data_IF_473807970864
#
_entry.id   IF_473807970864
#
_cell.length_a   1.000
_cell.length_b   1.000
_cell.length_c   1.000
_cell.angle_alpha   90.00
_cell.angle_beta   90.00
_cell.angle_gamma   90.00
#
_symmetry.space_group_name_H-M   'P 1'
#
loop_
_entity.id
_entity.type
_entity.pdbx_description
1 polymer ?
#
# COMPACT_ATOMS: atom_id res chain seq x y z
N UNK A 1 21.23 20.94 4.16
CA UNK A 1 19.68 22.16 3.70
C UNK A 1 19.15 21.72 2.50
N UNK A 2 17.86 21.87 3.02
CA UNK A 2 17.32 21.53 1.58
C UNK A 2 16.70 22.78 0.66
N UNK A 3 16.75 22.20 -0.89
CA UNK A 3 16.47 23.91 -1.28
C UNK A 3 15.09 24.15 -1.01
N UNK A 4 15.17 25.61 -1.58
CA UNK A 4 13.90 26.93 -1.49
C UNK A 4 12.74 25.30 -2.43
N UNK A 5 11.49 25.69 -1.56
CA UNK A 5 10.16 25.05 -2.79
C UNK A 5 9.59 26.16 -2.64
N UNK A 6 9.09 26.03 -4.22
CA UNK A 6 7.89 27.27 -4.48
C UNK A 6 6.77 26.47 -5.19
N UNK A 7 5.91 25.90 -4.18
CA UNK A 7 4.71 25.31 -4.49
C UNK A 7 3.53 26.29 -4.33
N UNK A 8 2.82 26.14 -5.77
CA UNK A 8 2.04 26.64 -6.74
C UNK A 8 0.76 25.83 -6.38
N UNK A 9 0.11 24.44 -5.87
CA UNK A 9 -0.94 23.87 -5.49
C UNK A 9 -0.92 24.17 -4.45
N UNK A 10 -2.20 23.50 -3.42
CA UNK A 10 -2.73 23.22 -2.39
C UNK A 10 -2.37 22.23 -1.49
N UNK A 11 -1.64 21.21 -2.57
CA UNK A 11 -0.66 19.94 -1.84
C UNK A 11 0.16 19.68 -0.87
N UNK A 12 0.59 18.89 -0.66
CA UNK A 12 1.81 18.97 0.14
C UNK A 12 2.80 18.87 -0.36
N UNK A 13 4.13 19.56 -0.31
CA UNK A 13 4.96 18.95 -1.32
C UNK A 13 6.49 19.14 -0.03
N UNK A 14 7.25 18.14 -0.27
CA UNK A 14 8.13 17.30 0.43
C UNK A 14 9.74 17.16 -0.39
N UNK A 15 10.80 18.21 -0.53
CA UNK A 15 12.01 17.56 -0.83
C UNK A 15 12.84 17.03 -0.05
N UNK A 16 13.72 15.63 -0.59
CA UNK A 16 14.05 15.14 0.40
C UNK A 16 14.97 14.35 -0.42
N UNK A 17 17.06 14.27 0.22
CA UNK A 17 17.70 13.53 -0.32
C UNK A 17 17.30 12.09 0.15
N UNK A 18 17.95 10.86 -0.86
CA UNK A 18 17.44 9.67 -0.78
C UNK A 18 18.73 9.49 -2.11
N UNK A 19 19.37 7.86 -1.35
CA UNK A 19 20.36 7.12 -2.39
C UNK A 19 19.99 6.42 -3.44
N UNK A 20 20.31 6.47 -4.73
CA UNK A 20 20.92 5.99 -5.54
C UNK A 20 21.86 4.86 -5.87
N UNK A 21 21.83 4.39 -6.91
CA UNK A 21 22.89 3.19 -7.49
C UNK A 21 24.01 4.20 -8.03
N UNK A 22 23.85 5.50 -8.41
CA UNK A 22 24.54 6.56 -8.62
C UNK A 22 25.26 7.47 -7.81
N UNK A 23 24.40 7.67 -6.58
CA UNK A 23 24.98 8.68 -5.25
C UNK A 23 23.78 8.99 -5.12
N UNK A 24 23.18 10.47 -4.34
CA UNK A 24 22.37 11.22 -3.97
C UNK A 24 21.78 11.71 -5.36
N UNK A 25 20.51 11.77 -4.50
CA UNK A 25 19.53 12.40 -5.55
C UNK A 25 18.27 13.11 -4.54
N UNK A 26 18.23 14.58 -5.38
CA UNK A 26 16.87 14.90 -4.79
C UNK A 26 15.60 14.34 -5.32
N UNK A 27 14.94 13.94 -4.57
CA UNK A 27 13.13 13.24 -4.42
C UNK A 27 12.42 14.43 -4.33
N UNK A 28 11.42 15.21 -4.80
CA UNK A 28 10.58 15.70 -4.60
C UNK A 28 9.00 15.22 -4.63
N UNK A 29 8.14 15.19 -3.09
CA UNK A 29 7.30 14.62 -3.36
C UNK A 29 6.14 15.18 -3.49
N UNK A 30 5.22 15.33 -4.06
CA UNK A 30 4.00 15.68 -4.17
C UNK A 30 2.75 15.13 -3.50
N UNK A 31 1.81 15.39 -3.01
CA UNK A 31 0.73 14.84 -2.27
C UNK A 31 -0.54 15.25 -2.22
N UNK A 32 -1.73 14.82 -2.98
CA UNK A 32 -2.78 15.59 -2.39
C UNK A 32 -3.47 14.82 -2.17
N UNK A 33 -4.29 15.34 -1.04
CA UNK A 33 -5.13 14.45 -0.21
C UNK A 33 -6.91 15.03 -0.59
N UNK A 34 -7.33 14.64 -0.91
CA UNK A 34 -9.14 14.84 -0.90
C UNK A 34 -10.24 13.85 0.24
N UNK A 35 -10.96 14.79 0.66
CA UNK A 35 -11.71 14.33 1.35
C UNK A 35 -12.89 13.89 0.46
N UNK A 36 -13.45 12.48 1.14
CA UNK A 36 -14.43 11.61 0.39
C UNK A 36 -15.95 11.62 1.05
N UNK A 37 -17.11 12.25 0.42
CA UNK A 37 -18.02 11.77 1.49
C UNK A 37 -18.52 10.15 0.94
N UNK A 38 -19.86 9.86 1.84
CA UNK A 38 -19.89 8.58 1.05
C UNK A 38 -20.97 8.62 0.21
N UNK A 39 -21.45 9.44 -0.38
CA UNK A 39 -22.28 9.44 -1.66
C UNK A 39 -21.13 9.06 -2.66
N UNK A 40 -19.85 9.40 -2.56
CA UNK A 40 -18.83 9.27 -4.06
C UNK A 40 -18.46 10.60 -4.13
N UNK A 41 -19.25 11.90 -3.38
CA UNK A 41 -18.81 13.26 -3.84
C UNK A 41 -17.14 13.82 -2.91
N UNK A 42 -16.15 14.29 -3.64
CA UNK A 42 -15.10 14.70 -2.83
C UNK A 42 -14.71 16.10 -3.19
N UNK A 43 -14.00 16.65 -2.22
CA UNK A 43 -13.47 18.31 -2.48
C UNK A 43 -11.08 17.87 -2.35
N UNK A 44 -10.83 19.49 -2.67
CA UNK A 44 -9.92 18.85 -2.06
C UNK A 44 -9.59 19.25 -0.63
N UNK A 45 -8.61 18.51 0.42
CA UNK A 45 -8.37 18.47 2.12
C UNK A 45 -8.27 20.07 2.17
N UNK A 46 -8.99 20.50 2.91
CA UNK A 46 -8.59 22.01 3.72
C UNK A 46 -7.43 21.75 3.87
N UNK A 47 -6.47 22.79 4.34
CA UNK A 47 -5.06 23.17 4.69
C UNK A 47 -4.75 22.75 6.29
N UNK A 48 -5.69 22.46 7.26
CA UNK A 48 -5.64 21.07 8.35
C UNK A 48 -5.80 19.75 8.44
N UNK A 49 -6.57 19.81 6.96
CA UNK A 49 -6.91 18.11 6.48
C UNK A 49 -6.30 17.77 5.91
N UNK A 50 -4.87 18.55 4.93
CA UNK A 50 -4.03 17.87 4.14
C UNK A 50 -2.69 16.72 4.81
N UNK A 51 -2.66 15.80 4.24
CA UNK A 51 -1.98 15.01 4.84
C UNK A 51 -1.09 14.85 4.27
N UNK A 52 0.44 14.82 5.41
CA UNK A 52 1.77 14.97 5.14
C UNK A 52 2.42 13.84 4.72
N UNK A 53 3.61 13.86 4.03
CA UNK A 53 4.72 12.70 3.60
C UNK A 53 4.88 11.63 4.73
N UNK A 54 4.62 10.27 4.64
CA UNK A 54 4.67 9.31 5.72
C UNK A 54 6.37 9.19 5.52
N UNK A 55 7.09 9.35 6.48
CA UNK A 55 8.66 8.60 6.34
C UNK A 55 8.70 7.49 6.47
N UNK A 56 7.84 6.68 7.20
CA UNK A 56 7.61 5.34 7.58
C UNK A 56 6.59 4.31 7.24
N UNK A 57 6.38 2.94 7.23
CA UNK A 57 5.49 2.20 7.46
C UNK A 57 4.87 2.45 8.86
N UNK A 58 3.79 2.32 8.36
CA UNK A 58 2.77 2.62 9.77
C UNK A 58 2.11 1.34 10.20
N UNK A 59 2.30 0.80 11.33
CA UNK A 59 1.58 -0.91 11.36
C UNK A 59 0.29 -1.09 11.62
N UNK A 60 -0.70 -2.01 11.64
CA UNK A 60 -2.11 -2.20 11.97
C UNK A 60 -1.91 -2.34 13.57
N UNK A 61 -2.32 -1.89 14.40
CA UNK A 61 -2.09 -2.06 15.83
C UNK A 61 -0.45 -1.95 16.43
N UNK A 62 -0.14 -2.91 17.21
CA UNK A 62 1.11 -3.08 18.12
C UNK A 62 2.04 -3.12 17.09
N UNK A 63 3.66 -2.65 17.12
CA UNK A 63 4.93 -2.95 16.07
C UNK A 63 5.22 -4.31 15.85
N UNK A 64 5.11 -5.20 16.82
CA UNK A 64 5.64 -6.30 17.35
C UNK A 64 5.85 -7.40 15.90
N UNK A 65 4.46 -7.34 15.70
CA UNK A 65 4.30 -8.37 14.34
C UNK A 65 3.38 -7.96 13.21
N UNK A 66 3.47 -6.38 12.59
CA UNK A 66 2.88 -5.85 12.08
C UNK A 66 2.70 -5.98 10.36
N UNK A 67 1.49 -6.11 10.06
CA UNK A 67 0.81 -6.17 8.41
C UNK A 67 0.88 -4.67 8.66
N UNK A 68 1.19 -3.55 7.37
CA UNK A 68 1.27 -2.27 6.97
C UNK A 68 -0.25 -1.78 6.37
N UNK A 69 -0.58 -0.65 7.29
CA UNK A 69 -1.39 -0.06 7.30
C UNK A 69 -1.40 0.96 6.46
N UNK A 70 -0.27 1.61 6.70
CA UNK A 70 -0.10 2.98 5.70
C UNK A 70 1.12 2.78 5.31
N UNK A 71 1.68 2.66 3.89
CA UNK A 71 3.79 2.60 3.79
C UNK A 71 4.15 3.89 3.80
N UNK A 72 4.85 3.80 3.78
CA UNK A 72 5.60 5.41 3.75
C UNK A 72 6.42 5.73 2.21
N UNK A 73 6.22 7.30 2.34
CA UNK A 73 6.03 7.85 1.41
C UNK A 73 7.32 7.82 0.07
N UNK A 74 8.15 7.94 1.34
CA UNK A 74 9.85 7.50 0.30
C UNK A 74 10.37 6.59 -0.15
N UNK A 75 10.38 7.09 -1.55
CA UNK A 75 11.12 6.26 -2.29
C UNK A 75 11.67 7.26 -3.19
N UNK A 76 12.64 6.56 -4.29
CA UNK A 76 13.11 7.48 -5.47
C UNK A 76 12.04 7.57 -6.25
N UNK A 77 11.51 6.10 -7.20
CA UNK A 77 10.43 6.22 -7.82
C UNK A 77 9.91 4.88 -7.74
N UNK A 78 8.68 4.90 -8.70
CA UNK A 78 7.51 3.51 -8.36
C UNK A 78 7.41 3.36 -9.60
N UNK A 79 7.99 2.69 -10.60
CA UNK A 79 7.29 1.73 -11.79
C UNK A 79 5.13 1.39 -11.42
N UNK A 80 4.93 2.48 -12.06
CA UNK A 80 3.70 2.55 -12.30
C UNK A 80 2.72 2.82 -11.20
N UNK A 81 1.84 2.95 -11.21
CA UNK A 81 0.89 3.03 -9.84
C UNK A 81 0.05 2.40 -8.87
N UNK A 82 0.57 2.26 -7.71
CA UNK A 82 0.24 1.47 -6.51
C UNK A 82 -1.21 2.23 -6.23
N UNK A 83 -2.26 0.84 -5.89
CA UNK A 83 -3.41 1.11 -5.38
C UNK A 83 -3.63 0.66 -3.69
N UNK A 84 -3.94 1.18 -2.98
CA UNK A 84 -3.71 0.47 -1.78
C UNK A 84 -5.42 0.71 -1.13
N UNK A 85 -6.18 -0.05 -0.37
CA UNK A 85 -7.47 0.14 0.21
C UNK A 85 -6.85 0.18 1.61
N UNK A 86 -7.10 1.04 2.44
CA UNK A 86 -6.89 0.76 4.21
C UNK A 86 -8.71 0.82 4.41
N UNK A 87 -8.99 -0.06 4.83
CA UNK A 87 -10.54 -0.23 5.03
C UNK A 87 -10.39 -1.36 6.26
N UNK A 88 -12.26 -1.28 6.77
CA UNK A 88 -13.13 -2.70 7.13
C UNK A 88 -13.77 -3.04 6.16
N UNK A 89 -14.03 -4.41 6.10
CA UNK A 89 -15.17 -5.02 5.26
C UNK A 89 -16.58 -5.11 5.94
N UNK A 90 -17.79 -4.92 5.29
CA UNK A 90 -18.58 -4.75 6.10
C UNK A 90 -20.04 -5.99 5.20
N UNK A 91 -20.74 -6.32 5.82
CA UNK A 91 -21.67 -7.33 5.54
C UNK A 91 -23.04 -6.26 4.72
N UNK A 92 -23.45 -6.87 3.75
CA UNK A 92 -24.80 -6.07 2.77
C UNK A 92 -25.71 -5.49 4.04
N UNK A 93 -26.49 -4.63 3.86
CA UNK A 93 -27.24 -3.81 4.79
C UNK A 93 -27.28 -3.75 6.06
N UNK A 94 -25.81 -3.81 6.14
CA UNK A 94 -25.54 -3.85 7.93
C UNK A 94 -26.22 -5.30 8.63
N UNK A 95 -25.92 -6.44 7.66
CA UNK A 95 -27.07 -7.20 8.63
C UNK A 95 -25.42 -8.24 9.77
N UNK A 96 -25.80 -9.00 10.18
CA UNK A 96 -24.62 -10.02 10.50
C UNK A 96 -24.71 -11.15 9.71
N UNK A 97 -23.67 -11.56 9.49
CA UNK A 97 -23.56 -12.45 8.26
C UNK A 97 -22.26 -13.22 8.67
N UNK A 98 -21.99 -15.13 8.31
CA UNK A 98 -21.34 -15.47 8.63
C UNK A 98 -20.22 -15.69 7.17
N UNK A 99 -20.62 -14.93 5.74
CA UNK A 99 -19.59 -14.74 4.83
C UNK A 99 -20.47 -13.35 4.14
N UNK A 100 -19.24 -13.20 3.27
CA UNK A 100 -19.30 -11.59 2.26
C UNK A 100 -18.78 -11.70 1.49
N UNK A 101 -18.78 -11.38 0.19
CA UNK A 101 -18.19 -10.45 -0.65
C UNK A 101 -17.52 -9.43 -0.60
N UNK A 102 -16.41 -8.52 -0.81
CA UNK A 102 -16.17 -7.29 -1.00
C UNK A 102 -15.32 -6.91 -2.30
N UNK A 103 -15.58 -5.95 -2.95
CA UNK A 103 -15.12 -5.60 -4.63
C UNK A 103 -14.25 -4.33 -4.22
N UNK A 104 -12.96 -4.32 -4.91
CA UNK A 104 -12.33 -3.13 -5.38
C UNK A 104 -11.97 -2.91 -6.59
N UNK A 105 -12.25 -2.16 -7.32
CA UNK A 105 -12.42 -1.54 -9.07
C UNK A 105 -11.56 -0.50 -8.96
N UNK A 106 -10.62 0.11 -9.35
CA UNK A 106 -9.85 1.31 -9.91
C UNK A 106 -9.26 0.87 -11.65
N UNK A 107 -10.26 1.88 -12.79
CA UNK A 107 -10.16 1.83 -14.23
C UNK A 107 -9.98 -0.09 -14.01
N UNK A 108 -8.73 -0.84 -14.72
CA UNK A 108 -8.39 -1.78 -15.26
C UNK A 108 -8.58 -3.01 -13.97
N UNK A 109 -8.13 -2.69 -12.75
CA UNK A 109 -7.94 -3.27 -11.37
C UNK A 109 -9.21 -3.82 -11.25
N UNK A 110 -9.64 -4.85 -10.97
CA UNK A 110 -11.21 -5.63 -10.67
C UNK A 110 -10.50 -7.15 -9.23
N UNK A 111 -10.48 -6.59 -8.01
CA UNK A 111 -9.97 -7.15 -6.84
C UNK A 111 -11.34 -7.71 -5.96
N UNK A 112 -11.91 -8.74 -6.26
CA UNK A 112 -13.02 -9.30 -5.27
C UNK A 112 -12.47 -10.33 -4.58
N UNK A 113 -13.03 -10.19 -3.23
CA UNK A 113 -12.65 -10.74 -2.23
C UNK A 113 -13.47 -11.71 -1.16
N UNK A 114 -13.37 -13.16 -0.68
CA UNK A 114 -14.48 -13.46 -0.08
C UNK A 114 -14.06 -13.58 1.77
N UNK A 115 -14.78 -12.81 2.19
CA UNK A 115 -14.45 -12.29 3.78
C UNK A 115 -15.63 -13.58 4.53
N UNK A 116 -15.13 -13.92 5.56
CA UNK A 116 -15.71 -14.88 6.73
C UNK A 116 -15.33 -14.32 7.96
N UNK A 117 -16.38 -14.17 8.40
CA UNK A 117 -16.95 -15.03 9.95
C UNK A 117 -15.56 -15.66 10.83
N UNK A 118 -15.10 -15.19 12.08
CA UNK A 118 -14.54 -16.08 13.23
C UNK A 118 -14.82 -17.45 12.65
N UNK A 119 -13.92 -18.27 12.22
CA UNK A 119 -13.71 -19.47 12.37
C UNK A 119 -12.04 -20.19 12.96
N UNK A 120 -12.37 -21.13 13.09
CA UNK A 120 -11.15 -21.97 13.83
C UNK A 120 -10.92 -23.44 12.68
N UNK A 121 -9.26 -24.06 12.49
CA UNK A 121 -9.32 -25.01 12.04
C UNK A 121 -10.13 -26.51 12.98
N UNK A 122 -10.26 -27.08 12.85
CA UNK A 122 -10.87 -28.42 13.08
C UNK A 122 -9.73 -29.07 13.58
N UNK A 123 -9.79 -30.62 13.77
CA UNK A 123 -9.05 -31.67 14.78
C UNK A 123 -7.96 -31.82 13.30
N UNK A 124 -6.72 -31.80 13.64
CA UNK A 124 -5.16 -32.08 12.49
C UNK A 124 -5.69 -31.46 11.49
N UNK A 125 -6.36 -29.58 11.44
CA UNK A 125 -6.70 -28.66 10.25
C UNK A 125 -6.95 -29.62 9.16
N UNK A 126 -7.97 -30.43 9.57
CA UNK A 126 -8.70 -31.65 8.52
C UNK A 126 -10.02 -30.32 7.63
N UNK A 127 -10.26 -29.26 8.22
CA UNK A 127 -10.92 -28.56 7.94
C UNK A 127 -11.48 -27.46 8.58
N UNK A 128 -12.48 -26.45 8.61
CA UNK A 128 -12.85 -25.25 8.89
C UNK A 128 -14.06 -25.77 9.91
N UNK A 129 -14.13 -25.16 10.87
CA UNK A 129 -15.37 -24.58 11.41
C UNK A 129 -16.36 -23.67 10.57
N UNK A 130 -17.58 -24.10 10.99
CA UNK A 130 -18.54 -23.08 10.26
C UNK A 130 -18.49 -21.36 10.98
N UNK A 131 -17.99 -20.75 10.06
CA UNK A 131 -18.11 -19.26 10.15
C UNK A 131 -19.06 -18.53 11.11
N UNK A 132 -18.86 -17.55 12.54
CA UNK A 132 -19.24 -17.20 13.41
C UNK A 132 -19.76 -16.04 12.23
N UNK A 133 -21.03 -15.59 13.37
CA UNK A 133 -21.11 -13.84 12.69
C UNK A 133 -20.77 -12.92 12.65
N UNK A 134 -20.32 -12.33 11.86
CA UNK A 134 -19.63 -11.17 11.72
C UNK A 134 -20.36 -9.82 11.37
N UNK A 135 -20.04 -8.51 11.63
CA UNK A 135 -20.46 -7.03 11.20
C UNK A 135 -19.95 -6.34 10.70
N UNK A 136 -18.28 -6.17 10.73
CA UNK A 136 -17.11 -6.10 10.17
C UNK A 136 -15.96 -6.72 10.42
N UNK A 137 -15.12 -6.91 9.33
CA UNK A 137 -13.62 -7.21 9.61
C UNK A 137 -12.86 -6.49 8.66
N UNK A 138 -11.47 -6.57 9.69
CA UNK A 138 -10.32 -4.94 9.03
C UNK A 138 -9.78 -6.20 7.81
N UNK A 139 -9.14 -5.69 7.22
CA UNK A 139 -9.28 -5.82 5.83
C UNK A 139 -7.81 -5.29 5.94
N UNK A 140 -6.78 -6.99 6.78
CA UNK A 140 -5.04 -6.81 7.02
C UNK A 140 -5.06 -7.83 6.58
N UNK A 141 -3.59 -7.96 6.70
CA UNK A 141 -2.72 -9.58 6.25
C UNK A 141 -3.00 -10.81 7.34
N UNK A 142 -2.46 -9.77 8.34
CA UNK A 142 -2.89 -10.65 9.81
C UNK A 142 -3.98 -11.86 9.52
N UNK A 143 -5.64 -11.44 8.79
CA UNK A 143 -6.28 -12.67 8.92
C UNK A 143 -6.65 -13.17 7.58
N UNK A 144 -5.34 -12.96 6.63
CA UNK A 144 -5.49 -13.78 5.48
C UNK A 144 -4.48 -15.00 5.60
N UNK A 145 -4.62 -15.97 4.42
CA UNK A 145 -3.41 -17.07 4.68
C UNK A 145 -1.94 -16.67 5.17
N UNK A 146 -1.19 -17.41 5.28
CA UNK A 146 0.21 -17.21 5.40
C UNK A 146 1.01 -17.48 6.64
N UNK A 147 2.08 -16.81 7.21
CA UNK A 147 2.62 -17.48 8.88
C UNK A 147 4.08 -17.82 8.06
N UNK A 148 4.65 -17.99 9.28
CA UNK A 148 5.84 -19.68 9.05
C UNK A 148 5.08 -20.87 10.17
N UNK A 149 6.15 -21.83 9.90
CA UNK A 149 6.27 -22.64 10.97
C UNK A 149 8.30 -22.77 11.18
N UNK A 150 8.42 -22.55 12.71
CA UNK A 150 9.63 -22.96 13.18
C UNK A 150 9.80 -24.20 13.95
N UNK A 151 8.89 -24.90 14.11
CA UNK A 151 8.83 -26.38 14.46
C UNK A 151 10.14 -26.77 14.19
N UNK A 152 10.80 -26.98 12.85
CA UNK A 152 11.83 -27.25 12.47
C UNK A 152 13.10 -26.01 12.15
N UNK A 153 13.68 -25.45 12.90
CA UNK A 153 14.39 -24.33 12.90
C UNK A 153 16.01 -24.54 11.87
N UNK A 154 16.24 -25.85 11.46
CA UNK A 154 17.19 -26.00 10.36
C UNK A 154 16.30 -25.70 9.06
N UNK A 155 15.10 -25.38 9.06
CA UNK A 155 14.14 -25.72 7.44
C UNK A 155 13.03 -25.08 8.19
N UNK A 156 13.31 -23.72 7.66
CA UNK A 156 11.87 -22.75 8.55
C UNK A 156 11.48 -23.10 7.39
N UNK A 157 9.47 -23.10 7.24
CA UNK A 157 8.74 -22.74 6.37
C UNK A 157 7.96 -21.80 6.83
N UNK A 158 8.03 -20.58 5.51
CA UNK A 158 7.50 -19.88 5.76
C UNK A 158 6.44 -19.31 4.65
N UNK A 159 5.35 -18.63 4.42
CA UNK A 159 4.70 -18.06 3.02
C UNK A 159 5.25 -16.49 3.32
N UNK A 160 6.57 -16.64 2.05
CA UNK A 160 7.19 -15.38 1.92
C UNK A 160 6.31 -14.10 1.68
N UNK A 161 5.31 -14.34 0.93
CA UNK A 161 4.28 -13.51 0.10
C UNK A 161 3.32 -12.75 1.32
N UNK A 162 3.16 -13.44 2.64
CA UNK A 162 2.36 -12.74 3.89
C UNK A 162 2.96 -13.54 5.41
N UNK A 163 3.88 -13.04 5.61
CA UNK A 163 5.00 -13.35 7.01
C UNK A 163 4.09 -13.25 8.14
N UNK A 164 3.23 -12.31 8.64
CA UNK A 164 2.01 -12.22 9.07
C UNK A 164 1.17 -12.62 9.93
N UNK A 165 0.56 -13.48 8.41
CA UNK A 165 -0.83 -14.65 8.35
C UNK A 165 -0.88 -15.55 8.98
N UNK A 166 -1.91 -16.42 9.32
CA UNK A 166 -2.02 -18.05 9.74
C UNK A 166 -2.42 -18.99 9.01
N UNK A 167 -1.94 -20.02 9.04
CA UNK A 167 -2.21 -21.55 8.43
C UNK A 167 -1.21 -22.36 7.54
N UNK A 168 0.25 -21.29 7.54
CA UNK A 168 1.56 -22.21 7.39
C UNK A 168 2.04 -22.81 8.03
N UNK A 169 1.76 -24.33 8.19
CA UNK A 169 2.02 -25.55 8.96
C UNK A 169 2.46 -26.53 8.55
N UNK A 170 3.78 -27.46 8.75
CA UNK A 170 3.86 -28.39 8.26
C UNK A 170 3.11 -29.70 8.57
N UNK A 171 2.97 -29.64 10.23
CA UNK A 171 1.51 -30.47 10.47
C UNK A 171 0.28 -30.18 11.01
N UNK A 172 -0.78 -30.21 10.64
CA UNK A 172 -2.42 -29.54 10.52
C UNK A 172 -2.06 -29.89 12.04
N UNK A 173 -2.08 -30.65 12.91
CA UNK A 173 -2.23 -31.14 14.35
C UNK A 173 -1.98 -29.59 15.28
N UNK A 174 -0.64 -28.52 14.46
CA UNK A 174 -0.23 -27.43 14.72
C UNK A 174 -0.97 -26.70 15.04
N UNK A 175 -2.32 -26.61 13.65
CA UNK A 175 -3.41 -25.56 13.73
C UNK A 175 -5.00 -26.27 14.52
N UNK A 176 -4.95 -27.09 15.39
CA UNK A 176 -6.12 -27.68 15.85
C UNK A 176 -6.91 -26.28 16.68
N UNK A 177 -8.04 -26.15 16.74
CA UNK A 177 -8.54 -24.99 16.93
C UNK A 177 -8.30 -23.77 17.10
N UNK A 178 -7.07 -23.53 16.66
CA UNK A 178 -6.53 -22.41 16.05
C UNK A 178 -7.53 -21.19 15.44
N UNK A 179 -7.65 -19.95 15.01
CA UNK A 179 -7.87 -19.15 14.60
C UNK A 179 -7.64 -19.41 13.19
N UNK A 180 -8.64 -19.31 12.35
CA UNK A 180 -7.99 -19.32 10.85
C UNK A 180 -8.16 -18.12 10.11
N UNK A 181 -7.96 -18.01 8.73
CA UNK A 181 -7.75 -17.15 7.71
C UNK A 181 -9.33 -16.59 7.47
N UNK A 182 -9.61 -15.10 7.51
CA UNK A 182 -11.21 -14.56 7.13
C UNK A 182 -11.19 -14.04 5.88
N UNK A 183 -10.33 -13.78 5.50
CA UNK A 183 -9.77 -13.08 3.83
C UNK A 183 -9.47 -13.89 2.91
N UNK A 184 -9.71 -13.89 1.76
CA UNK A 184 -9.58 -15.29 0.74
C UNK A 184 -9.64 -14.83 -0.49
N UNK A 185 -9.14 -15.22 -1.47
CA UNK A 185 -9.37 -15.23 -3.02
C UNK A 185 -10.57 -16.03 -3.43
N UNK A 186 -11.82 -15.26 -3.85
CA UNK A 186 -13.07 -16.04 -4.07
C UNK A 186 -12.45 -17.51 -5.16
N UNK A 187 -11.55 -17.28 -5.94
CA UNK A 187 -11.15 -18.48 -6.60
C UNK A 187 -10.47 -19.78 -6.10
N UNK A 188 -9.98 -19.41 -4.58
CA UNK A 188 -9.48 -20.90 -3.99
C UNK A 188 -9.48 -20.07 -2.55
N UNK A 189 -10.64 -21.50 -2.44
CA UNK A 189 -11.07 -20.83 -0.63
C UNK A 189 -10.27 -22.18 0.16
N UNK A 190 -10.04 -21.78 1.05
CA UNK A 190 -9.22 -22.80 1.82
C UNK A 190 -10.33 -23.79 2.62
N UNK A 191 -9.64 -24.97 2.43
CA UNK A 191 -10.85 -26.29 2.95
C UNK A 191 -9.73 -26.94 3.67
N UNK A 192 -8.90 -26.83 3.88
CA UNK A 192 -7.65 -27.71 4.64
C UNK A 192 -6.33 -27.22 4.94
N UNK A 193 -5.76 -27.57 5.67
CA UNK A 193 -3.94 -26.75 5.88
C UNK A 193 -3.39 -27.58 5.25
N UNK A 194 -3.61 -27.78 3.88
CA UNK A 194 -3.02 -28.78 2.59
C UNK A 194 -3.28 -27.67 1.64
N UNK A 195 -4.32 -26.72 1.85
CA UNK A 195 -4.61 -25.41 0.94
C UNK A 195 -3.92 -24.52 1.35
N UNK A 196 -2.68 -24.31 0.28
CA UNK A 196 -2.20 -22.83 0.50
C UNK A 196 -2.65 -21.99 -0.46
N UNK A 197 -3.35 -21.41 -0.52
CA UNK A 197 -3.54 -20.16 -1.35
C UNK A 197 -2.55 -19.19 -1.62
N UNK A 198 -2.68 -18.33 -2.49
CA UNK A 198 -2.28 -17.34 -2.38
C UNK A 198 -2.44 -16.37 -1.42
N UNK A 199 -1.94 -15.52 -0.50
CA UNK A 199 -2.45 -14.77 0.43
C UNK A 199 -3.21 -13.25 -0.32
N UNK A 200 -4.38 -12.81 0.00
CA UNK A 200 -5.54 -11.63 -0.06
C UNK A 200 -5.36 -11.12 0.53
N UNK A 201 -5.45 -9.75 -0.16
CA UNK A 201 -5.59 -8.27 0.58
C UNK A 201 -5.78 -6.94 -0.48
N UNK A 202 -5.74 -6.17 -0.11
CA UNK A 202 -5.89 -4.92 -0.82
C UNK A 202 -5.59 -3.92 -0.17
N UNK A 203 -4.77 -3.95 1.02
CA UNK A 203 -4.16 -2.78 1.82
C UNK A 203 -2.59 -3.36 1.48
N UNK A 204 -1.43 -2.35 2.33
CA UNK A 204 0.41 -2.52 1.57
C UNK A 204 0.59 -3.58 1.98
N UNK A 205 1.43 -4.09 1.27
CA UNK A 205 2.78 -5.29 1.93
C UNK A 205 3.62 -4.55 2.30
N UNK A 206 4.29 -5.31 2.97
CA UNK A 206 5.30 -5.41 4.32
C UNK A 206 6.93 -5.09 3.13
N UNK A 207 8.02 -4.65 3.24
CA UNK A 207 8.98 -4.50 2.47
C UNK A 207 9.72 -5.76 2.72
N UNK A 208 9.40 -6.94 3.61
CA UNK A 208 10.17 -8.27 3.97
C UNK A 208 9.08 -9.16 3.23
N UNK A 209 8.50 -8.76 2.62
CA UNK A 209 6.98 -9.52 1.94
C UNK A 209 7.79 -9.97 0.26
N UNK A 210 7.38 -11.37 -0.21
CA UNK A 210 7.33 -11.26 -1.15
C UNK A 210 6.31 -10.46 -2.15
N UNK A 211 6.24 -9.73 -3.42
CA UNK A 211 7.44 -9.72 -4.10
C UNK A 211 8.49 -8.61 -4.05
N UNK A 212 8.03 -8.17 -3.38
CA UNK A 212 9.27 -6.77 -2.83
C UNK A 212 10.93 -6.94 -2.25
N UNK A 213 10.76 -8.35 -1.43
CA UNK A 213 11.87 -8.49 -0.52
C UNK A 213 13.05 -9.34 -1.63
N UNK A 214 12.80 -9.78 -2.45
CA UNK A 214 12.87 -9.95 -3.75
C UNK A 214 13.72 -9.24 -4.40
N UNK A 215 13.00 -7.80 -4.71
CA UNK A 215 14.02 -6.80 -5.50
C UNK A 215 14.83 -5.55 -4.78
N UNK A 216 15.05 -5.90 -3.05
CA UNK A 216 15.94 -5.74 -1.97
C UNK A 216 17.39 -5.05 -2.78
N UNK A 217 17.93 -6.06 -3.92
CA UNK A 217 19.36 -6.38 -3.65
C UNK A 217 20.08 -7.15 -3.00
N UNK A 218 21.30 -7.16 -3.09
CA UNK A 218 21.85 -8.12 -2.47
C UNK A 218 23.33 -6.91 -1.63
N UNK A 219 22.82 -7.56 -0.22
CA UNK A 219 23.52 -6.76 1.30
C UNK A 219 24.35 -7.70 1.49
N UNK A 220 25.72 -8.34 0.93
CA UNK A 220 26.55 -9.35 1.72
C UNK A 220 27.89 -8.31 1.58
N UNK A 221 28.87 -9.17 2.04
CA UNK A 221 30.11 -8.71 2.90
C UNK A 221 30.83 -7.78 1.54
N UNK A 222 30.81 -7.99 0.37
CA UNK A 222 31.35 -7.17 -0.55
C UNK A 222 30.60 -6.17 -1.03
N UNK A 223 29.52 -6.09 -0.53
CA UNK A 223 28.59 -4.42 -1.03
C UNK A 223 28.70 -3.93 0.54
N UNK A 224 29.02 -4.46 1.50
CA UNK A 224 29.70 -3.37 2.81
C UNK A 224 30.68 -3.01 2.55
N UNK A 225 31.89 -3.61 1.93
CA UNK A 225 33.13 -3.00 1.42
C UNK A 225 33.59 -2.28 0.39
N UNK A 226 32.93 -2.03 -0.43
CA UNK A 226 32.90 -1.64 -1.90
C UNK A 226 32.21 -1.14 -2.01
N UNK A 227 30.66 -0.41 -1.91
CA UNK A 227 29.37 -0.05 -2.19
C UNK A 227 28.22 0.91 -0.92
N UNK A 228 29.05 0.54 0.10
CA UNK A 228 27.82 1.00 1.25
C UNK A 228 28.59 2.75 1.40
N UNK A 229 27.54 3.83 1.49
CA UNK A 229 26.23 3.11 1.85
C UNK A 229 25.15 3.41 0.31
N UNK A 230 25.74 2.81 -0.39
CA UNK A 230 24.52 2.97 -1.99
C UNK A 230 24.02 1.79 -1.81
N UNK A 231 22.54 1.95 -2.34
CA UNK A 231 21.98 0.65 -2.49
C UNK A 231 22.99 -0.30 -3.48
N UNK A 232 22.56 -1.84 -3.02
CA UNK A 232 23.15 -3.06 -4.13
C UNK A 232 23.04 -2.42 -5.63
N UNK A 233 23.72 -2.90 -6.63
CA UNK A 233 23.55 -2.79 -8.00
C UNK A 233 22.63 -3.68 -8.45
N UNK A 234 22.29 -4.59 -8.12
CA UNK A 234 21.25 -5.45 -8.27
C UNK A 234 19.66 -5.46 -7.90
N UNK A 235 19.63 -4.33 -6.61
CA UNK A 235 18.73 -3.32 -6.62
C UNK A 235 17.71 -2.93 -7.40
N UNK A 236 16.30 -3.35 -7.43
CA UNK A 236 15.32 -3.22 -8.86
C UNK A 236 14.06 -1.84 -7.73
N UNK A 237 13.96 -1.03 -8.98
CA UNK A 237 12.52 0.18 -8.49
C UNK A 237 11.60 -0.56 -7.94
N UNK A 238 11.07 -2.14 -8.36
CA UNK A 238 9.97 -2.70 -8.10
C UNK A 238 9.48 -3.51 -6.63
N UNK A 239 10.90 -2.88 -6.01
CA UNK A 239 11.19 -2.94 -4.37
C UNK A 239 10.41 -2.17 -3.83
N UNK A 240 9.98 -0.88 -4.36
CA UNK A 240 9.23 -0.02 -3.89
C UNK A 240 7.93 0.39 -4.49
N UNK A 241 7.23 -1.02 -5.06
CA UNK A 241 5.91 -1.49 -5.13
C UNK A 241 5.15 -2.12 -4.05
N UNK A 242 4.19 -1.24 -3.22
CA UNK A 242 3.97 -1.75 -1.96
C UNK A 242 2.00 -2.53 -2.16
N UNK A 243 1.66 -1.82 -2.83
CA UNK A 243 0.17 -2.30 -3.29
C UNK A 243 0.77 -3.98 -3.07
N UNK A 244 -0.75 -5.13 -2.71
CA UNK A 244 -1.15 -5.92 -2.66
C UNK A 244 -0.82 -6.66 -4.13
N UNK A 245 -0.53 -7.86 -4.57
CA UNK A 245 -0.61 -8.88 -5.80
C UNK A 245 -1.90 -8.19 -6.46
N UNK A 246 -2.13 -7.47 -7.44
CA UNK A 246 -3.15 -7.72 -8.77
C UNK A 246 -3.72 -6.17 -8.08
N UNK A 247 -2.87 -5.17 -7.59
CA UNK A 247 -3.57 -3.95 -6.84
C UNK A 247 -2.09 -3.11 -7.71
N UNK A 248 -1.58 -3.27 -7.98
CA UNK A 248 -0.34 -1.99 -9.30
C UNK A 248 -0.41 -2.20 -10.58
N UNK A 249 -0.75 -1.12 -11.04
CA UNK A 249 -1.01 -1.14 -12.56
C UNK A 249 0.49 -0.67 -13.21
N UNK A 250 0.98 -1.50 -14.03
CA UNK A 250 2.40 -0.82 -14.86
C UNK A 250 2.16 -0.09 -15.90
N UNK A 251 0.96 0.27 -16.50
CA UNK A 251 0.49 1.98 -16.71
C UNK A 251 -0.32 2.71 -16.05
N UNK A 252 0.87 3.50 -15.52
CA UNK A 252 -0.02 4.51 -14.51
C UNK A 252 -1.52 4.93 -15.06
N UNK A 253 -1.98 5.30 -13.70
CA UNK A 253 -3.67 6.52 -13.86
C UNK A 253 -3.03 7.60 -14.10
N UNK A 254 -3.96 8.11 -14.83
CA UNK A 254 -3.92 9.45 -15.18
C UNK A 254 -4.63 10.16 -14.84
N UNK A 255 -6.06 9.64 -13.56
CA UNK A 255 -7.12 10.53 -13.53
C UNK A 255 -8.49 10.67 -14.66
N UNK A 256 -9.66 10.55 -13.98
CA UNK A 256 -10.51 10.24 -14.89
C UNK A 256 -11.12 9.14 -14.19
N UNK A 257 -10.19 7.96 -14.17
CA UNK A 257 -10.71 6.30 -14.22
C UNK A 257 -11.82 6.09 -13.00
N UNK A 258 -12.28 5.35 -13.39
CA UNK A 258 -13.80 5.26 -12.16
C UNK A 258 -13.24 4.13 -11.24
N UNK A 259 -13.62 4.47 -10.07
CA UNK A 259 -13.81 3.69 -8.50
C UNK A 259 -15.10 3.05 -8.20
N UNK A 260 -14.89 1.98 -7.99
CA UNK A 260 -16.12 1.58 -7.33
C UNK A 260 -15.70 0.52 -5.71
N UNK A 261 -15.85 0.37 -5.03
CA UNK A 261 -15.88 -0.10 -3.95
C UNK A 261 -16.95 -0.50 -3.32
N UNK A 262 -17.19 -1.93 -2.91
CA UNK A 262 -18.37 -3.02 -2.53
C UNK A 262 -18.14 -3.18 -1.69
N UNK A 263 -19.08 -3.37 -0.08
CA UNK A 263 -18.57 -3.90 1.04
C UNK A 263 -17.75 -3.16 2.00
N UNK A 264 -17.11 -2.25 1.65
CA UNK A 264 -16.31 -1.02 2.31
C UNK A 264 -16.11 -0.47 3.08
N UNK A 265 -17.38 0.31 2.95
CA UNK A 265 -18.28 1.46 3.55
C UNK A 265 -19.00 0.95 4.86
N UNK A 266 -19.41 1.68 6.15
CA UNK A 266 -20.60 1.03 7.14
C UNK A 266 -21.72 0.86 6.08
N UNK A 267 -22.42 0.13 6.43
CA UNK A 267 -23.54 -0.39 5.64
C UNK A 267 -23.19 -1.33 4.54
N UNK A 268 -22.15 -1.24 3.82
CA UNK A 268 -21.96 -2.73 2.60
C UNK A 268 -22.23 -2.09 1.67
N UNK A 269 -22.64 -1.04 1.42
CA UNK A 269 -23.41 -0.61 0.31
C UNK A 269 -22.22 0.07 -0.82
N UNK A 270 -22.26 0.38 -1.73
CA UNK A 270 -21.36 0.55 -3.34
C UNK A 270 -20.86 1.74 -2.59
N UNK A 271 -19.44 2.19 -3.08
CA UNK A 271 -18.66 3.93 -2.92
C UNK A 271 -18.20 4.13 -4.37
N UNK A 272 -19.19 4.54 -5.07
CA UNK A 272 -18.52 5.55 -6.46
C UNK A 272 -17.83 6.40 -6.70
N UNK A 273 -16.80 7.28 -7.30
CA UNK A 273 -16.20 8.28 -7.42
C UNK A 273 -14.90 8.16 -8.97
N UNK A 274 -14.96 9.23 -9.49
CA UNK A 274 -14.01 9.08 -10.55
C UNK A 274 -12.89 10.51 -10.00
N UNK A 275 -11.93 10.03 -10.69
CA UNK A 275 -10.33 10.28 -10.16
C UNK A 275 -10.05 11.54 -10.35
N UNK A 276 -9.97 12.53 -10.05
CA UNK A 276 -9.80 14.00 -10.69
C UNK A 276 -8.19 14.01 -11.63
N UNK A 277 -8.44 14.52 -12.54
CA UNK A 277 -7.12 14.90 -13.58
C UNK A 277 -6.44 15.98 -12.49
N UNK A 278 -5.25 15.55 -12.14
CA UNK A 278 -4.60 16.17 -11.69
C UNK A 278 -3.10 16.55 -12.08
N UNK A 279 -2.76 17.37 -13.25
CA UNK A 279 -1.08 17.21 -14.24
C UNK A 279 -0.15 18.29 -13.53
N UNK A 280 0.36 17.25 -12.51
CA UNK A 280 1.45 17.81 -11.96
C UNK A 280 2.93 18.34 -12.97
N UNK A 281 3.29 19.61 -12.69
CA UNK A 281 4.61 19.52 -13.18
C UNK A 281 5.34 20.11 -12.04
N UNK A 282 6.82 19.43 -12.19
CA UNK A 282 7.99 19.94 -11.14
C UNK A 282 9.02 20.54 -11.54
N UNK A 283 9.59 21.52 -11.47
CA UNK A 283 10.88 22.34 -12.19
C UNK A 283 11.89 22.60 -11.12
N UNK A 284 12.79 21.45 -11.53
CA UNK A 284 14.05 21.76 -11.12
C UNK A 284 14.97 23.05 -11.27
N UNK A 285 14.86 24.41 -11.00
CA UNK A 285 15.92 25.43 -11.08
C UNK A 285 17.04 25.47 -10.38
N UNK A 286 18.15 25.39 -11.06
CA UNK A 286 19.66 25.52 -10.73
C UNK A 286 19.98 26.77 -11.09
N UNK A 287 20.71 27.34 -10.51
CA UNK A 287 21.41 29.30 -10.53
C UNK A 287 22.24 28.80 -12.06
N UNK A 288 22.04 29.50 -12.89
CA UNK A 288 22.78 29.15 -14.14
C UNK A 288 23.45 27.76 -14.67
N UNK A 289 22.24 27.59 -14.79
CA UNK A 289 21.67 25.85 -15.52
C UNK A 289 20.17 25.92 -16.00
N UNK A 290 19.81 25.33 -17.46
CA UNK A 290 18.75 24.98 -18.10
C UNK A 290 18.02 24.52 -16.92
N UNK A 291 16.67 24.83 -16.52
CA UNK A 291 15.60 24.44 -15.70
C UNK A 291 14.84 23.25 -16.50
N UNK A 292 15.17 21.97 -15.11
CA UNK A 292 14.78 20.55 -15.55
C UNK A 292 13.48 20.95 -15.26
N UNK A 293 12.28 20.80 -16.08
CA UNK A 293 10.98 20.38 -16.02
C UNK A 293 10.80 18.33 -15.89
N UNK A 294 10.07 18.30 -14.98
CA UNK A 294 9.41 16.88 -15.08
C UNK A 294 8.10 16.55 -15.00
N UNK A 295 7.05 15.91 -15.48
CA UNK A 295 6.03 15.87 -15.10
C UNK A 295 5.70 14.45 -15.08
N UNK A 296 5.58 14.12 -13.33
CA UNK A 296 5.75 12.79 -13.04
C UNK A 296 4.05 12.22 -13.43
N UNK A 297 4.33 10.79 -13.25
CA UNK A 297 2.81 9.87 -13.19
C UNK A 297 2.47 10.03 -12.14
N UNK A 298 1.31 10.01 -11.52
CA UNK A 298 0.57 9.18 -9.90
C UNK A 298 1.11 7.81 -9.69
N UNK A 299 1.58 7.91 -8.97
CA UNK A 299 2.62 6.66 -8.52
C UNK A 299 1.83 5.77 -7.40
N UNK A 300 1.00 6.37 -6.94
CA UNK A 300 -0.10 5.89 -5.61
C UNK A 300 -1.10 6.60 -5.31
N UNK A 301 -2.10 5.44 -5.14
CA UNK A 301 -3.53 5.93 -4.64
C UNK A 301 -3.96 5.10 -3.93
N UNK A 302 -3.98 5.86 -2.49
CA UNK A 302 -3.99 5.34 -1.77
C UNK A 302 -5.64 6.14 -0.88
N UNK A 303 -6.59 4.62 -1.01
CA UNK A 303 -7.66 5.05 -0.30
C UNK A 303 -8.08 4.59 1.39
N UNK A 304 -8.42 5.60 1.78
CA UNK A 304 -8.51 5.26 3.72
C UNK A 304 -10.05 5.51 3.65
N UNK A 305 -10.94 4.72 3.74
CA UNK A 305 -11.93 4.52 4.23
C UNK A 305 -12.04 3.80 6.06
N UNK A 306 -10.81 4.06 6.68
CA UNK A 306 -11.10 3.40 8.19
C UNK A 306 -11.73 5.07 8.69
N UNK A 307 -13.36 4.56 8.95
CA UNK A 307 -13.85 6.13 10.04
C UNK A 307 -12.19 6.32 11.16
N UNK A 308 -11.98 7.51 11.35
CA UNK A 308 -11.50 8.15 12.07
C UNK A 308 -12.86 8.23 13.06
N UNK A 309 -12.04 8.44 14.76
CA UNK A 309 -12.51 8.91 15.56
C UNK A 309 -13.07 9.98 15.36
N UNK A 310 -14.56 10.49 15.21
CA UNK A 310 -15.18 11.59 14.80
C UNK A 310 -14.92 13.37 14.08
N UNK A 311 -13.41 12.96 13.76
CA UNK A 311 -12.80 13.85 13.74
C UNK A 311 -11.99 14.39 12.26
N UNK A 312 -11.68 12.76 11.10
CA UNK A 312 -11.10 13.06 10.17
C UNK A 312 -12.03 12.17 9.26
N UNK A 313 -12.61 12.89 7.87
CA UNK A 313 -13.34 12.32 6.93
C UNK A 313 -12.29 11.19 6.22
N UNK A 314 -13.30 10.27 5.48
CA UNK A 314 -12.39 9.34 4.67
C UNK A 314 -12.24 10.40 3.98
N UNK A 315 -10.95 9.54 3.21
CA UNK A 315 -10.22 10.17 2.17
C UNK A 315 -9.48 9.59 1.32
N UNK A 316 -9.01 10.52 -0.23
CA UNK A 316 -7.87 9.14 -0.76
C UNK A 316 -6.88 10.32 -1.01
N UNK A 317 -5.55 9.12 -1.25
CA UNK A 317 -4.70 10.36 -1.55
C UNK A 317 -4.08 10.18 -2.65
N UNK A 318 -3.67 10.93 -3.63
CA UNK A 318 -2.89 10.64 -4.84
C UNK A 318 -1.15 11.32 -5.08
N UNK A 319 -0.14 10.33 -5.38
CA UNK A 319 1.10 11.10 -5.21
C UNK A 319 1.96 10.50 -6.04
N UNK A 320 2.74 11.94 -6.45
CA UNK A 320 3.97 11.84 -7.58
C UNK A 320 4.92 12.27 -7.00
N UNK A 321 6.17 11.82 -7.99
CA UNK A 321 6.96 11.39 -7.44
C UNK A 321 8.21 12.27 -8.80
N UNK A 322 8.88 13.32 -8.46
CA UNK A 322 10.25 13.68 -9.59
C UNK A 322 11.33 13.75 -8.83
N UNK A 323 12.55 13.20 -9.33
CA UNK A 323 13.72 12.98 -8.79
C UNK A 323 14.90 13.45 -10.10
N UNK A 324 16.22 14.66 -9.09
CA UNK A 324 17.37 14.96 -10.31
C UNK A 324 18.76 15.04 -8.97
N UNK A 325 19.69 14.79 -9.85
CA UNK A 325 21.19 14.56 -9.56
C UNK A 325 21.24 16.18 -8.59
N UNK A 326 21.16 16.25 -7.41
CA UNK A 326 21.29 17.63 -6.40
C UNK A 326 22.70 18.52 -7.06
N UNK A 327 22.61 19.67 -7.23
CA UNK A 327 23.70 20.41 -7.38
C UNK A 327 24.70 20.26 -6.09
N UNK A 328 25.33 21.03 -6.12
CA UNK A 328 27.11 20.70 -5.32
C UNK A 328 26.49 22.07 -4.32
N UNK A 329 25.92 23.00 -4.22
CA UNK A 329 25.10 23.63 -3.39
C UNK A 329 23.77 24.05 -3.36
N UNK A 330 23.20 23.47 -2.22
CA UNK A 330 21.60 23.20 -2.68
C UNK A 330 20.91 24.65 -2.69
N UNK A 331 21.81 25.21 -1.91
CA UNK A 331 20.82 26.57 -1.96
C UNK A 331 20.83 27.35 -3.44
N UNK A 332 21.66 26.66 -3.96
CA UNK A 332 21.36 27.16 -5.50
C UNK A 332 20.20 26.96 -6.71
N UNK A 333 19.54 26.02 -5.84
CA UNK A 333 18.55 25.28 -6.73
C UNK A 333 17.22 25.42 -5.74
N UNK A 334 16.03 25.70 -6.46
CA UNK A 334 14.72 26.00 -6.33
C UNK A 334 14.09 25.01 -6.90
N UNK A 335 12.96 24.75 -6.25
CA UNK A 335 12.14 23.67 -6.26
C UNK A 335 10.74 24.36 -6.81
N UNK A 336 9.91 24.20 -8.06
CA UNK A 336 8.81 25.03 -8.31
C UNK A 336 7.71 23.84 -8.39
N UNK A 337 6.50 23.67 -7.96
CA UNK A 337 5.13 22.60 -7.89
C UNK A 337 4.44 23.41 -8.77
N UNK A 338 3.87 22.91 -9.32
CA UNK A 338 2.34 23.53 -9.98
C UNK A 338 1.81 22.55 -10.53
N UNK A 339 0.28 22.47 -10.70
CA UNK A 339 -0.51 22.26 -11.49
C UNK A 339 -0.50 23.34 -12.95
N UNK A 340 -0.19 22.03 -14.10
CA UNK A 340 -0.72 22.40 -15.58
C UNK A 340 -1.90 23.32 -15.57
N UNK A 341 -2.11 24.40 -16.22
CA UNK A 341 -3.33 24.34 -16.60
C UNK A 341 -3.86 23.92 -18.15
N UNK A 342 -5.10 23.39 -18.44
CA UNK A 342 -5.02 22.76 -19.65
C UNK A 342 -5.16 23.49 -20.77
#
# INVERSE_FOLDING_TARGET
MLPAVDNKTDFFVHPQLLLDKDGEKLVTIVKATFELEPDGAFEAAPPDGVRGVRMADVPWGKPEVPSVAYPADLCLRKPGTDVIVVAKAYPPAGKTVTSFDVLVQVGPIKKPLRIFGPRLWTQGGAGLTKPGPATEVEMKYDLAFGGFDDSDPANLLEEPRNPVGSGMVRDGAALTHKTAPCIEEVEVLIGSFRTRPPPAGICAIGRNYDPRRKHAGTYDKLWLESRAPLPPEDFDDRFNICASPGMNLATPLQGGEEVALMGLVPGGGPLKFTLPKVPIEITFQTKGKEPIVVRPHMDTLLIDLLEPSDIKPIAFEMVWRANVRPPRKMKDMRVIVRERKR
#
